data_IF_604330633205
#
_entry.id   IF_604330633205
#
_cell.length_a   1.000
_cell.length_b   1.000
_cell.length_c   1.000
_cell.angle_alpha   90.00
_cell.angle_beta   90.00
_cell.angle_gamma   90.00
#
_symmetry.space_group_name_H-M   'P 1'
#
loop_
_entity.id
_entity.type
_entity.pdbx_description
1 polymer ?
#
# COMPACT_ATOMS: atom_id res chain seq x y z
N UNK A 1 -20.55 -11.85 -10.64
CA UNK A 1 -19.34 -11.45 -11.38
C UNK A 1 -19.29 -9.69 -11.84
N UNK A 2 -20.52 -9.35 -11.85
CA UNK A 2 -20.49 -7.76 -12.13
C UNK A 2 -20.14 -6.72 -11.39
N UNK A 3 -19.85 -7.15 -10.10
CA UNK A 3 -19.56 -5.94 -9.05
C UNK A 3 -18.09 -5.94 -8.78
N UNK A 4 -17.39 -6.08 -8.86
CA UNK A 4 -15.73 -6.13 -9.24
C UNK A 4 -15.39 -5.38 -10.15
N UNK A 5 -15.63 -5.45 -11.21
CA UNK A 5 -15.46 -5.38 -12.66
C UNK A 5 -15.60 -3.36 -12.70
N UNK A 6 -16.58 -2.88 -11.54
CA UNK A 6 -16.99 -1.41 -11.84
C UNK A 6 -15.67 -0.31 -11.01
N UNK A 7 -14.69 -1.25 -10.21
CA UNK A 7 -14.12 -0.38 -9.29
C UNK A 7 -12.97 0.16 -10.02
N UNK A 8 -12.33 -0.09 -11.60
CA UNK A 8 -11.15 -0.15 -12.70
C UNK A 8 -11.26 0.89 -13.31
N UNK A 9 -12.02 1.46 -13.49
CA UNK A 9 -12.22 2.36 -14.61
C UNK A 9 -12.37 4.12 -14.40
N UNK A 10 -13.13 4.34 -13.53
CA UNK A 10 -12.98 5.78 -12.74
C UNK A 10 -11.99 6.03 -11.52
N UNK A 11 -11.48 5.08 -10.99
CA UNK A 11 -10.67 5.36 -9.81
C UNK A 11 -9.60 5.15 -10.33
N UNK A 12 -8.94 4.86 -11.58
CA UNK A 12 -7.38 4.73 -11.79
C UNK A 12 -7.01 6.01 -12.82
N UNK A 13 -7.89 6.56 -13.05
CA UNK A 13 -7.79 8.25 -13.79
C UNK A 13 -7.16 9.16 -12.78
N UNK A 14 -7.43 9.41 -11.42
CA UNK A 14 -7.02 10.27 -10.41
C UNK A 14 -5.54 9.93 -10.52
N UNK A 15 -4.77 11.08 -11.13
CA UNK A 15 -3.15 10.79 -10.91
C UNK A 15 -2.43 12.20 -10.18
N UNK A 16 -2.27 11.93 -9.34
CA UNK A 16 -1.00 11.00 -8.96
C UNK A 16 -2.20 10.76 -7.83
N UNK A 17 -2.16 8.88 -7.63
CA UNK A 17 -2.94 8.58 -6.94
C UNK A 17 -1.94 7.65 -5.97
N UNK A 18 -2.24 7.71 -4.25
CA UNK A 18 -1.28 7.39 -3.57
C UNK A 18 -2.10 5.79 -2.62
N UNK A 19 -1.49 5.13 -2.32
CA UNK A 19 -2.10 3.96 -1.52
C UNK A 19 -1.26 4.08 0.01
N UNK A 20 -2.04 3.61 0.79
CA UNK A 20 -1.93 3.11 2.30
C UNK A 20 -0.86 1.80 2.59
N UNK A 21 -0.25 1.72 2.88
CA UNK A 21 1.19 0.51 3.13
C UNK A 21 0.17 -0.23 4.09
N UNK A 22 -0.19 -1.28 4.17
CA UNK A 22 -0.93 -2.25 5.18
C UNK A 22 -0.14 -2.16 6.92
N UNK A 23 1.03 -2.12 6.58
CA UNK A 23 2.09 -2.61 7.69
C UNK A 23 2.87 -1.42 8.67
N UNK A 24 2.77 0.06 7.12
CA UNK A 24 3.56 0.64 7.67
C UNK A 24 3.22 1.94 7.85
N UNK A 25 1.89 2.39 7.60
CA UNK A 25 1.07 3.41 7.12
C UNK A 25 1.62 4.38 6.60
N UNK A 26 2.32 4.13 5.38
CA UNK A 26 3.02 5.20 4.68
C UNK A 26 2.46 5.31 3.41
N UNK A 27 2.36 6.43 2.83
CA UNK A 27 1.70 6.61 1.49
C UNK A 27 2.89 6.35 -0.40
N UNK A 28 2.14 5.41 -0.73
CA UNK A 28 3.30 4.77 -1.84
C UNK A 28 2.17 5.55 -3.20
N UNK A 29 3.56 5.51 -4.42
CA UNK A 29 2.79 6.27 -5.45
C UNK A 29 1.87 4.61 -6.15
N UNK A 30 0.71 4.42 -6.92
CA UNK A 30 -0.20 3.89 -7.12
C UNK A 30 0.87 2.87 -8.65
N UNK A 31 1.61 3.35 -8.72
CA UNK A 31 2.33 2.70 -10.04
C UNK A 31 3.35 1.50 -9.18
N UNK A 32 3.87 2.31 -8.45
CA UNK A 32 4.75 1.25 -7.65
C UNK A 32 4.10 0.21 -7.03
N UNK A 33 2.74 0.12 -6.38
CA UNK A 33 1.65 -0.98 -5.68
C UNK A 33 1.19 -1.56 -6.74
N UNK A 34 0.71 -1.32 -7.99
CA UNK A 34 -0.01 -2.45 -9.14
C UNK A 34 0.90 -3.50 -9.42
N UNK A 35 2.15 -3.49 -9.66
CA UNK A 35 3.09 -4.80 -9.64
C UNK A 35 3.09 -5.69 -8.65
N UNK A 36 2.87 -5.37 -7.56
CA UNK A 36 3.30 -5.99 -6.12
C UNK A 36 1.52 -6.42 -5.75
N UNK A 37 -0.04 -5.70 -6.06
CA UNK A 37 -0.87 -6.16 -6.19
C UNK A 37 -1.43 -7.21 -6.94
N UNK A 38 -0.95 -7.47 -8.43
CA UNK A 38 -1.15 -8.41 -9.53
C UNK A 38 -0.46 -9.82 -8.96
N UNK A 39 0.91 -9.84 -8.25
CA UNK A 39 1.40 -10.77 -8.11
C UNK A 39 0.67 -11.33 -7.20
N UNK A 40 0.52 -10.67 -6.02
CA UNK A 40 0.13 -10.86 -4.64
C UNK A 40 -1.08 -10.68 -3.82
N UNK A 41 -2.31 -11.66 -3.35
CA UNK A 41 -3.52 -10.63 -2.61
C UNK A 41 -3.18 -10.16 -1.88
N UNK A 42 -2.01 -9.72 -0.93
CA UNK A 42 -1.02 -8.91 -0.05
C UNK A 42 -0.12 -8.64 -0.45
N UNK A 43 0.06 -7.03 -0.52
CA UNK A 43 1.95 -6.91 -0.32
C UNK A 43 2.14 -5.51 0.36
N UNK A 44 3.60 -5.74 1.15
CA UNK A 44 4.17 -4.49 1.71
C UNK A 44 4.23 -4.10 0.84
N UNK A 45 4.17 -2.23 0.88
CA UNK A 45 4.49 -1.33 -0.66
C UNK A 45 5.88 -0.79 0.55
N UNK A 46 6.11 -0.82 1.45
CA UNK A 46 7.12 0.01 2.00
C UNK A 46 8.60 -1.09 1.93
N UNK A 47 9.11 -0.84 1.24
CA UNK A 47 11.04 -1.35 0.93
C UNK A 47 11.38 -1.60 1.95
N UNK A 48 11.64 -0.69 3.23
CA UNK A 48 12.05 -0.75 4.43
C UNK A 48 11.62 -1.79 5.33
N UNK A 49 12.51 -3.32 5.33
CA UNK A 49 11.43 -3.80 6.77
C UNK A 49 11.49 -3.60 7.99
N UNK A 50 12.03 -2.30 8.42
CA UNK A 50 12.24 -1.82 9.76
C UNK A 50 11.31 -1.16 9.96
N UNK A 51 11.06 -0.17 9.32
CA UNK A 51 9.89 0.52 9.32
C UNK A 51 8.43 -0.22 9.07
N UNK A 52 7.37 0.42 10.76
CA UNK A 52 6.54 -0.55 10.87
C UNK A 52 6.20 -0.59 11.84
N UNK A 53 5.69 -1.84 12.59
CA UNK A 53 5.28 -1.85 14.54
C UNK A 53 6.67 -1.59 14.81
N UNK A 54 7.72 -2.09 14.61
CA UNK A 54 8.91 -2.28 15.27
C UNK A 54 9.68 -0.90 15.75
N UNK A 55 9.38 -0.10 14.69
CA UNK A 55 9.22 1.79 15.07
C UNK A 55 8.83 2.55 16.43
N UNK A 56 7.57 1.67 16.67
CA UNK A 56 6.82 2.11 17.81
C UNK A 56 7.03 1.49 18.73
N UNK A 57 7.51 0.18 18.97
CA UNK A 57 8.44 -0.16 20.35
C UNK A 57 9.84 0.16 20.75
N UNK A 58 10.45 0.85 19.77
CA UNK A 58 11.79 1.33 20.17
C UNK A 58 11.63 2.69 20.51
N UNK A 59 10.64 3.23 19.92
CA UNK A 59 10.16 4.86 20.87
C UNK A 59 10.11 4.86 22.03
N UNK A 60 9.21 3.81 23.10
CA UNK A 60 8.90 3.59 24.32
C UNK A 60 9.49 3.03 25.42
N UNK A 61 10.79 2.70 25.00
CA UNK A 61 11.95 2.40 25.81
C UNK A 61 12.73 3.56 25.95
N UNK A 62 11.94 4.53 26.61
CA UNK A 62 13.46 5.87 27.29
C UNK A 62 12.25 5.70 29.10
#
# INVERSE_FOLDING_TARGET
>A
AALYETIDKHMGQYKPSFLLCPETYTWHPIEKCIPLLNAHKYARFETDPTKGYLEIFCNNII
#
